data_IF_173268637021
#
_entry.id   IF_173268637021
#
_cell.length_a   1.000
_cell.length_b   1.000
_cell.length_c   1.000
_cell.angle_alpha   90.00
_cell.angle_beta   90.00
_cell.angle_gamma   90.00
#
_symmetry.space_group_name_H-M   'P 1'
#
loop_
_entity.id
_entity.type
_entity.pdbx_description
1 polymer ?
#
# COMPACT_ATOMS: atom_id res chain seq x y z
N UNK A 1 20.18 -5.05 19.10
CA UNK A 1 20.86 -3.60 18.90
C UNK A 1 19.70 -2.43 19.29
N UNK A 2 20.01 -2.13 19.84
CA UNK A 2 19.25 -0.84 20.84
C UNK A 2 19.20 0.24 19.33
N UNK A 3 17.67 0.26 18.43
CA UNK A 3 16.94 0.99 17.80
C UNK A 3 17.09 2.45 18.59
N UNK A 4 17.73 3.48 17.01
CA UNK A 4 17.41 4.66 17.33
C UNK A 4 16.33 5.37 16.71
N UNK A 5 15.20 5.25 17.81
CA UNK A 5 13.86 5.71 17.41
C UNK A 5 13.67 7.35 17.02
N UNK A 6 15.25 7.89 17.89
CA UNK A 6 15.00 9.24 17.69
C UNK A 6 15.63 9.64 16.10
N UNK A 7 16.74 9.12 15.74
CA UNK A 7 16.76 8.83 14.02
C UNK A 7 15.74 8.77 13.17
N UNK A 8 14.96 7.81 13.94
CA UNK A 8 13.81 7.72 13.21
C UNK A 8 13.08 8.59 13.01
N UNK A 9 13.05 9.62 14.02
CA UNK A 9 11.86 11.13 13.74
C UNK A 9 12.62 12.16 13.22
N UNK A 10 14.02 11.96 12.95
CA UNK A 10 14.54 13.21 12.84
C UNK A 10 14.22 14.01 11.67
N UNK A 11 13.41 13.38 10.68
CA UNK A 11 12.98 13.77 9.75
C UNK A 11 11.59 13.42 9.29
N UNK A 12 10.79 13.79 10.37
CA UNK A 12 9.01 13.81 10.47
C UNK A 12 8.99 14.93 11.65
N UNK A 13 8.82 15.99 10.83
CA UNK A 13 8.38 17.34 11.59
C UNK A 13 6.57 16.83 12.04
N UNK A 14 5.97 15.67 11.65
CA UNK A 14 5.06 15.43 11.82
C UNK A 14 4.59 14.57 12.52
N UNK A 15 5.57 13.97 13.24
CA UNK A 15 5.43 13.33 14.55
C UNK A 15 5.82 14.30 15.50
N UNK A 16 4.78 14.01 16.50
CA UNK A 16 5.10 15.41 17.90
C UNK A 16 6.26 15.03 18.75
N UNK A 17 6.74 16.49 18.73
CA UNK A 17 8.05 16.51 19.47
C UNK A 17 8.65 15.24 20.92
N UNK A 18 9.57 15.50 20.81
CA UNK A 18 10.15 14.59 22.19
C UNK A 18 10.24 15.18 23.67
N UNK A 19 9.48 14.84 24.75
CA UNK A 19 9.03 15.39 25.69
C UNK A 19 7.63 15.96 25.95
N UNK A 20 6.90 16.41 24.99
CA UNK A 20 5.68 15.88 25.15
C UNK A 20 4.92 14.35 25.44
N UNK A 21 3.40 14.22 25.72
CA UNK A 21 2.80 13.76 25.93
C UNK A 21 3.01 12.66 25.20
N UNK A 22 2.02 12.94 24.02
CA UNK A 22 1.96 12.38 22.64
C UNK A 22 3.63 12.11 22.18
N UNK A 23 4.56 12.67 22.11
CA UNK A 23 5.36 12.36 21.66
C UNK A 23 6.40 10.96 22.18
N UNK A 24 5.84 11.16 23.40
CA UNK A 24 6.88 10.04 24.47
C UNK A 24 5.54 8.71 24.38
N UNK A 25 4.62 9.13 23.95
CA UNK A 25 3.87 8.10 23.82
C UNK A 25 4.20 7.47 21.98
N UNK A 26 4.42 7.99 20.98
CA UNK A 26 4.28 7.18 19.96
C UNK A 26 5.82 6.66 19.69
N UNK A 27 6.80 7.30 20.23
CA UNK A 27 8.06 6.79 20.38
C UNK A 27 7.99 5.46 21.25
N UNK A 28 7.69 5.38 21.77
CA UNK A 28 7.25 3.62 23.03
C UNK A 28 6.54 3.16 21.75
N UNK A 29 5.37 3.29 21.38
CA UNK A 29 4.96 2.49 20.51
C UNK A 29 5.52 2.00 19.56
N UNK A 30 6.81 3.32 18.46
CA UNK A 30 7.60 2.10 17.64
C UNK A 30 8.68 1.42 17.90
N UNK A 31 8.94 1.60 19.36
CA UNK A 31 10.01 0.63 20.20
C UNK A 31 9.68 -0.55 19.89
N UNK A 32 7.93 -0.97 20.74
CA UNK A 32 7.31 -1.77 20.54
C UNK A 32 6.89 -2.59 19.63
N UNK A 33 6.56 -1.89 18.20
CA UNK A 33 6.19 -1.91 17.22
C UNK A 33 7.66 -2.53 16.32
N UNK A 34 8.91 -2.37 16.70
CA UNK A 34 9.70 -2.92 15.89
C UNK A 34 10.52 -3.92 16.75
N UNK A 35 9.71 -4.17 18.10
CA UNK A 35 10.00 -5.29 18.60
C UNK A 35 9.21 -6.43 18.30
N UNK A 36 8.31 -6.37 18.27
CA UNK A 36 7.33 -7.18 17.39
C UNK A 36 7.62 -7.82 16.03
N UNK A 37 8.09 -6.32 15.27
CA UNK A 37 8.75 -6.97 13.95
C UNK A 37 9.84 -7.89 14.14
N UNK A 38 10.56 -8.02 14.92
CA UNK A 38 11.85 -8.64 15.04
C UNK A 38 11.50 -10.30 15.52
N UNK A 39 10.41 -10.34 16.21
CA UNK A 39 9.90 -11.51 16.80
C UNK A 39 9.05 -12.48 15.29
N UNK A 40 8.37 -11.39 14.34
CA UNK A 40 7.78 -12.01 13.39
C UNK A 40 9.36 -12.53 12.19
N UNK A 41 10.23 -11.74 12.36
CA UNK A 41 11.42 -12.23 11.47
C UNK A 41 11.84 -13.26 12.17
N UNK A 42 12.45 -13.60 13.26
CA UNK A 42 12.74 -15.07 13.28
C UNK A 42 11.99 -15.97 13.33
N UNK A 43 10.55 -15.66 13.11
CA UNK A 43 9.10 -16.58 13.33
C UNK A 43 9.40 -17.17 11.81
N UNK A 44 9.37 -16.31 10.81
CA UNK A 44 9.73 -16.67 9.50
C UNK A 44 10.94 -17.10 9.24
N UNK A 45 12.36 -16.86 9.79
CA UNK A 45 13.54 -17.61 9.39
C UNK A 45 13.11 -18.98 10.01
N UNK A 46 12.54 -18.89 11.26
CA UNK A 46 12.33 -20.77 11.48
C UNK A 46 11.31 -21.73 10.68
N UNK A 47 10.43 -20.91 9.87
CA UNK A 47 9.69 -21.75 9.18
C UNK A 47 10.55 -22.07 7.58
N UNK A 48 11.31 -20.68 7.29
CA UNK A 48 12.50 -21.11 5.91
C UNK A 48 13.46 -22.09 6.74
N UNK A 49 13.87 -22.27 7.54
CA UNK A 49 14.74 -23.15 8.00
C UNK A 49 14.06 -24.83 7.87
N UNK A 50 13.21 -24.86 8.39
CA UNK A 50 12.04 -25.83 8.60
C UNK A 50 11.59 -26.58 7.01
N UNK A 51 11.36 -25.34 6.22
CA UNK A 51 11.15 -25.82 4.55
C UNK A 51 12.12 -26.25 3.62
N UNK A 52 13.80 -25.51 4.37
CA UNK A 52 15.02 -26.30 3.34
C UNK A 52 15.57 -27.43 4.45
N UNK A 53 15.01 -28.18 5.28
CA UNK A 53 15.55 -29.05 5.97
C UNK A 53 14.64 -30.10 5.62
N UNK A 54 13.52 -29.47 5.14
CA UNK A 54 12.72 -30.78 4.59
C UNK A 54 12.88 -30.93 2.87
N UNK A 55 13.67 -29.96 2.56
CA UNK A 55 13.61 -30.34 0.90
C UNK A 55 12.79 -29.56 0.43
N UNK A 56 11.68 -28.50 1.17
CA UNK A 56 10.38 -28.30 0.06
C UNK A 56 10.78 -26.85 0.07
N UNK A 57 11.63 -26.54 0.24
CA UNK A 57 12.03 -25.07 0.00
C UNK A 57 11.86 -24.37 -1.68
N UNK A 58 12.87 -25.26 -2.40
CA UNK A 58 13.07 -24.92 -3.41
C UNK A 58 11.87 -24.86 -4.58
N UNK A 59 10.69 -25.47 -4.13
CA UNK A 59 8.94 -25.60 -5.05
C UNK A 59 8.50 -24.87 -4.22
N UNK A 60 8.41 -24.26 -3.05
CA UNK A 60 7.30 -23.89 -2.23
C UNK A 60 7.33 -22.44 -2.61
N UNK A 61 6.18 -21.64 -2.85
CA UNK A 61 6.08 -19.88 -3.26
C UNK A 61 6.02 -19.57 -1.89
N UNK A 62 6.89 -18.60 -1.38
CA UNK A 62 6.90 -18.03 0.00
C UNK A 62 6.28 -16.62 -0.24
N UNK A 63 5.21 -15.78 0.25
CA UNK A 63 4.95 -14.87 0.58
C UNK A 63 4.85 -14.17 1.53
N UNK A 64 5.54 -12.83 1.80
CA UNK A 64 5.36 -12.16 2.86
C UNK A 64 5.10 -10.69 2.60
N UNK A 65 4.10 -10.46 3.41
CA UNK A 65 3.40 -9.25 3.18
C UNK A 65 2.48 -8.98 4.21
N UNK A 66 1.87 -7.47 4.24
CA UNK A 66 0.67 -7.24 5.34
C UNK A 66 -0.53 -7.03 4.83
N UNK A 67 -1.61 -6.91 5.44
CA UNK A 67 -2.81 -6.27 5.03
C UNK A 67 -2.92 -4.93 5.00
N UNK A 68 -2.53 -4.34 5.76
CA UNK A 68 -2.30 -2.33 5.83
C UNK A 68 -0.85 -2.10 6.25
N UNK A 69 -0.25 -1.14 6.72
CA UNK A 69 0.79 0.03 7.40
C UNK A 69 -0.30 0.42 8.91
N UNK A 70 0.83 1.30 9.47
CA UNK A 70 0.05 2.08 10.40
C UNK A 70 1.00 3.22 10.23
N UNK A 71 0.04 4.26 10.92
CA UNK A 71 0.91 5.87 10.75
C UNK A 71 1.85 6.04 11.95
N UNK A 72 1.65 5.36 13.04
CA UNK A 72 2.80 5.61 14.24
C UNK A 72 2.94 7.31 14.54
N UNK A 73 1.95 7.45 14.45
CA UNK A 73 2.06 9.21 15.05
C UNK A 73 2.61 10.27 13.88
N UNK A 74 3.12 9.50 12.26
CA UNK A 74 2.95 10.03 11.03
C UNK A 74 1.65 11.03 11.33
N UNK A 75 1.78 12.22 10.36
CA UNK A 75 0.82 12.73 9.89
C UNK A 75 -0.31 12.95 11.48
N UNK A 76 0.34 13.07 12.93
CA UNK A 76 -0.58 13.49 13.83
C UNK A 76 -1.32 12.38 13.88
N UNK A 77 -1.07 11.40 13.30
CA UNK A 77 -2.33 9.63 13.29
C UNK A 77 -1.45 8.70 14.06
N UNK A 78 -2.01 7.67 15.39
CA UNK A 78 -1.73 7.11 16.05
C UNK A 78 -2.31 5.56 14.60
N UNK A 79 -3.03 5.57 14.10
CA UNK A 79 -3.83 4.55 13.20
C UNK A 79 -3.18 4.25 11.56
N UNK A 80 -4.31 4.05 11.14
CA UNK A 80 -4.86 3.43 9.68
C UNK A 80 -5.97 3.81 8.94
N UNK A 81 -6.33 3.65 7.97
CA UNK A 81 -7.21 4.06 7.24
C UNK A 81 -7.47 5.26 6.69
N UNK A 82 -6.33 5.84 6.28
CA UNK A 82 -5.62 6.66 5.57
C UNK A 82 -5.09 6.54 4.32
N UNK A 83 -5.04 7.78 3.27
CA UNK A 83 -4.00 7.50 2.04
C UNK A 83 -3.07 8.02 2.15
N UNK A 84 -2.36 7.67 3.48
CA UNK A 84 -0.68 8.37 3.59
C UNK A 84 0.09 7.14 3.31
N UNK A 85 1.65 7.05 2.96
CA UNK A 85 1.97 5.86 2.51
C UNK A 85 2.45 5.06 3.69
N UNK A 86 2.28 5.19 5.07
CA UNK A 86 2.87 4.89 6.22
C UNK A 86 1.05 3.98 6.42
N UNK A 87 0.14 4.25 5.94
CA UNK A 87 -1.05 3.10 6.11
C UNK A 87 -1.50 2.03 4.67
N UNK A 88 -1.15 3.02 3.77
CA UNK A 88 -1.15 2.33 2.59
C UNK A 88 0.01 1.61 1.79
N UNK A 89 1.07 1.66 2.31
CA UNK A 89 2.06 0.99 1.47
C UNK A 89 2.83 0.10 2.85
N UNK A 90 2.80 -1.54 2.45
CA UNK A 90 3.30 -2.75 2.83
C UNK A 90 4.51 -3.12 2.25
N UNK A 91 4.67 -4.00 3.23
CA UNK A 91 5.97 -4.61 2.73
C UNK A 91 5.71 -5.92 1.40
N UNK A 92 6.50 -6.16 0.52
CA UNK A 92 6.03 -7.40 -0.28
C UNK A 92 7.09 -7.99 -0.70
N UNK A 93 7.20 -9.07 -0.72
CA UNK A 93 8.50 -10.25 -0.86
C UNK A 93 7.49 -11.30 -1.68
N UNK A 94 7.90 -12.30 -2.22
CA UNK A 94 7.85 -13.24 -3.52
C UNK A 94 8.77 -14.24 -3.28
N UNK A 95 8.92 -15.20 -2.75
CA UNK A 95 9.74 -16.42 -3.23
C UNK A 95 9.50 -17.32 -3.84
N UNK A 96 10.11 -17.91 -4.53
CA UNK A 96 10.11 -19.41 -5.48
C UNK A 96 11.63 -19.75 -6.23
N UNK A 97 12.37 -19.87 -5.44
CA UNK A 97 13.77 -20.36 -5.67
C UNK A 97 13.75 -20.67 -7.31
N UNK A 98 12.79 -21.99 -7.29
CA UNK A 98 13.11 -22.78 -8.87
C UNK A 98 12.51 -21.95 -9.54
N UNK A 99 11.94 -21.04 -9.52
CA UNK A 99 11.29 -20.43 -11.15
C UNK A 99 11.62 -18.81 -10.87
N UNK A 100 11.47 -17.91 -9.88
CA UNK A 100 12.18 -16.57 -9.63
C UNK A 100 13.78 -16.53 -9.23
N UNK A 101 14.50 -15.55 -9.96
CA UNK A 101 15.58 -15.71 -9.53
C UNK A 101 15.33 -14.37 -8.55
N UNK A 102 16.55 -13.91 -7.21
CA UNK A 102 16.42 -12.75 -6.40
C UNK A 102 16.55 -11.46 -7.31
N UNK A 103 15.91 -10.35 -6.94
CA UNK A 103 16.03 -9.00 -7.29
C UNK A 103 14.90 -8.39 -6.44
N UNK A 104 15.36 -7.04 -6.47
CA UNK A 104 14.42 -5.96 -6.59
C UNK A 104 14.04 -5.19 -7.66
N UNK A 105 12.17 -5.40 -7.21
CA UNK A 105 11.46 -4.59 -8.10
C UNK A 105 11.18 -3.20 -7.70
N UNK A 106 11.88 -2.22 -7.82
CA UNK A 106 10.80 -0.80 -7.57
C UNK A 106 9.57 -0.71 -8.24
N UNK A 107 9.47 -1.08 -9.47
CA UNK A 107 8.39 -0.38 -10.54
C UNK A 107 7.19 -1.23 -10.34
N UNK A 108 7.53 -2.04 -9.75
CA UNK A 108 6.41 -3.70 -9.92
C UNK A 108 5.19 -3.05 -8.76
N UNK A 109 3.88 -2.23 -8.98
CA UNK A 109 3.09 -2.04 -7.60
C UNK A 109 2.30 -3.38 -7.82
N UNK A 110 2.20 -3.75 -6.76
CA UNK A 110 1.13 -4.89 -6.66
C UNK A 110 0.24 -4.74 -5.35
N UNK A 111 -1.40 -4.33 -5.60
CA UNK A 111 -2.03 -4.50 -4.70
C UNK A 111 -2.35 -5.83 -4.18
N UNK A 112 -2.95 -5.81 -2.23
CA UNK A 112 -3.32 -7.18 -1.96
C UNK A 112 -4.23 -7.87 -3.02
N UNK A 113 -4.95 -6.99 -3.26
CA UNK A 113 -5.99 -7.55 -4.43
C UNK A 113 -5.44 -8.16 -5.38
N UNK A 114 -4.50 -8.06 -5.64
CA UNK A 114 -3.57 -8.81 -7.00
C UNK A 114 -2.97 -10.49 -6.59
N UNK A 115 -2.94 -10.36 -5.53
CA UNK A 115 -2.04 -11.24 -5.13
C UNK A 115 -3.39 -13.02 -5.54
N UNK A 116 -4.49 -13.08 -5.44
CA UNK A 116 -5.23 -13.99 -5.59
C UNK A 116 -4.95 -14.56 -6.93
N UNK A 117 -5.43 -13.90 -7.87
CA UNK A 117 -5.34 -14.08 -9.42
C UNK A 117 -4.01 -14.59 -9.66
N UNK A 118 -2.63 -13.82 -9.16
CA UNK A 118 -1.15 -13.76 -9.36
C UNK A 118 -0.93 -14.99 -8.77
N UNK A 119 -1.01 -15.47 -7.64
CA UNK A 119 -0.74 -16.73 -7.16
C UNK A 119 -1.74 -17.90 -7.94
N UNK A 120 -2.70 -18.09 -8.16
CA UNK A 120 -3.80 -19.28 -8.57
C UNK A 120 -2.84 -19.39 -9.88
N UNK A 121 -2.02 -18.12 -10.59
CA UNK A 121 -1.63 -18.14 -12.01
C UNK A 121 0.24 -18.49 -11.99
N UNK A 122 0.53 -18.38 -11.06
CA UNK A 122 1.70 -18.95 -10.35
C UNK A 122 2.11 -20.51 -10.42
N UNK A 123 0.54 -20.64 -9.39
CA UNK A 123 0.54 -22.13 -9.22
C UNK A 123 -0.08 -23.35 -9.97
N UNK A 124 0.06 -22.67 -11.33
CA UNK A 124 -0.68 -23.48 -12.13
C UNK A 124 -2.21 -23.40 -13.12
N UNK A 125 -2.80 -22.73 -11.87
CA UNK A 125 -4.74 -22.56 -11.98
C UNK A 125 -5.11 -21.57 -12.65
N UNK A 126 -4.60 -20.84 -13.69
CA UNK A 126 -4.98 -19.76 -14.19
C UNK A 126 -6.46 -19.66 -14.62
N UNK A 127 -6.62 -20.74 -15.18
CA UNK A 127 -8.24 -20.88 -15.98
C UNK A 127 -9.33 -20.79 -14.38
N UNK A 128 -9.05 -21.24 -13.70
CA UNK A 128 -9.64 -21.32 -11.94
C UNK A 128 -9.92 -20.01 -11.83
N UNK A 129 -9.05 -18.89 -12.04
CA UNK A 129 -9.41 -17.46 -12.12
C UNK A 129 -11.00 -17.08 -12.16
N UNK A 130 -11.89 -16.84 -11.25
CA UNK A 130 -13.51 -16.47 -11.29
C UNK A 130 -13.19 -15.06 -12.13
N UNK A 131 -14.51 -15.07 -12.99
CA UNK A 131 -14.06 -13.17 -13.83
C UNK A 131 -15.09 -12.84 -13.47
N UNK A 132 -15.31 -12.64 -11.69
CA UNK A 132 -15.66 -11.67 -11.12
C UNK A 132 -14.18 -10.70 -10.41
N UNK A 133 -13.45 -11.31 -10.54
CA UNK A 133 -11.83 -10.63 -10.16
C UNK A 133 -11.49 -9.62 -11.07
N UNK A 134 -11.94 -8.51 -10.28
CA UNK A 134 -11.61 -7.05 -10.27
C UNK A 134 -10.41 -6.67 -10.68
N UNK A 135 -9.18 -7.52 -10.09
CA UNK A 135 -8.03 -7.07 -10.21
C UNK A 135 -6.87 -8.08 -11.29
N UNK A 136 -5.60 -7.38 -10.85
CA UNK A 136 -4.88 -7.91 -12.03
C UNK A 136 -3.73 -9.56 -12.05
N UNK A 137 -4.03 -10.41 -12.47
CA UNK A 137 -2.99 -11.29 -12.84
C UNK A 137 -1.17 -10.94 -12.93
N UNK A 138 -0.51 -10.52 -11.99
CA UNK A 138 0.43 -9.52 -12.26
C UNK A 138 1.60 -11.14 -12.48
N UNK A 139 1.66 -12.36 -12.34
CA UNK A 139 2.35 -13.81 -12.36
C UNK A 139 3.70 -13.26 -13.61
N UNK A 140 3.29 -12.99 -14.85
CA UNK A 140 4.44 -12.59 -15.92
C UNK A 140 5.54 -11.70 -14.91
N UNK A 141 5.22 -11.16 -14.59
CA UNK A 141 5.72 -9.79 -13.85
C UNK A 141 6.50 -10.27 -13.04
N UNK A 142 6.05 -11.06 -11.91
CA UNK A 142 6.65 -11.91 -10.87
C UNK A 142 7.63 -12.82 -11.39
N UNK A 143 7.60 -13.29 -12.51
CA UNK A 143 8.43 -14.16 -12.80
C UNK A 143 9.55 -13.58 -14.01
N UNK A 144 9.54 -12.18 -13.65
CA UNK A 144 10.02 -11.87 -14.52
C UNK A 144 10.05 -11.93 -16.05
N UNK A 145 9.37 -12.69 -16.59
CA UNK A 145 8.65 -12.93 -17.55
C UNK A 145 8.35 -11.90 -18.71
N UNK A 146 7.56 -10.60 -18.15
CA UNK A 146 6.70 -9.57 -18.96
C UNK A 146 7.84 -8.38 -18.12
N UNK A 147 8.50 -7.17 -19.53
CA UNK A 147 9.27 -6.14 -18.37
C UNK A 147 7.72 -5.28 -18.90
N UNK A 148 6.21 -5.37 -19.35
CA UNK A 148 5.05 -4.61 -19.83
C UNK A 148 5.29 -3.81 -18.18
N UNK A 149 5.18 -2.83 -18.37
CA UNK A 149 5.36 -1.48 -16.97
C UNK A 149 3.18 -1.70 -16.94
N UNK A 150 2.75 -2.37 -15.92
CA UNK A 150 1.60 -2.09 -15.18
C UNK A 150 1.42 -1.20 -14.76
N UNK A 151 1.18 0.27 -16.00
CA UNK A 151 1.19 1.56 -14.91
C UNK A 151 -0.47 1.69 -14.41
N UNK A 152 -0.83 1.11 -13.82
CA UNK A 152 -2.23 1.20 -13.15
C UNK A 152 -1.97 1.50 -11.57
N UNK A 153 -2.85 2.78 -11.20
CA UNK A 153 -2.75 3.41 -9.84
C UNK A 153 -3.87 2.38 -9.50
N UNK A 154 -3.25 2.06 -7.85
CA UNK A 154 -3.88 1.44 -7.30
C UNK A 154 -5.45 2.60 -6.84
N UNK A 155 -6.25 2.11 -6.35
CA UNK A 155 -7.64 2.55 -6.03
C UNK A 155 -7.54 2.50 -4.49
N UNK A 156 -7.84 3.51 -3.88
CA UNK A 156 -7.74 3.24 -2.12
C UNK A 156 -9.42 3.78 -1.81
N UNK A 157 -10.11 2.89 -1.10
CA UNK A 157 -11.55 2.61 -0.63
C UNK A 157 -11.32 2.72 0.62
N UNK A 158 -11.78 3.93 1.68
CA UNK A 158 -12.01 4.08 2.93
C UNK A 158 -13.87 4.04 3.00
N UNK A 159 -14.46 4.09 3.58
CA UNK A 159 -15.67 4.35 3.80
C UNK A 159 -16.30 4.20 5.07
N UNK A 160 -16.92 5.08 5.77
CA UNK A 160 -17.94 4.84 7.09
C UNK A 160 -19.64 4.52 6.35
N UNK A 161 -20.17 4.82 4.87
CA UNK A 161 -21.05 4.47 4.64
C UNK A 161 -20.40 4.87 2.58
N UNK A 162 -21.90 4.44 1.95
CA UNK A 162 -21.60 4.62 0.04
C UNK A 162 -21.16 5.84 -0.03
N UNK A 163 -21.66 6.92 0.67
CA UNK A 163 -21.65 8.01 0.56
C UNK A 163 -20.51 9.38 1.27
N UNK A 164 -19.98 8.79 2.48
CA UNK A 164 -19.10 8.84 3.22
C UNK A 164 -17.80 8.63 2.94
N UNK A 165 -16.85 9.01 3.35
CA UNK A 165 -15.20 8.29 3.60
C UNK A 165 -14.31 8.63 1.92
N UNK A 166 -13.01 8.19 2.40
CA UNK A 166 -12.49 8.76 1.09
C UNK A 166 -12.37 7.51 -0.19
N UNK A 167 -12.17 7.52 -0.92
CA UNK A 167 -12.18 7.30 -2.54
C UNK A 167 -10.38 7.48 -3.10
N UNK A 168 -9.71 7.14 -3.33
CA UNK A 168 -8.64 7.70 -4.11
C UNK A 168 -7.58 6.70 -4.65
N UNK A 169 -6.65 7.04 -5.47
CA UNK A 169 -5.37 6.53 -6.69
C UNK A 169 -4.24 6.83 -5.94
N UNK A 170 -3.36 5.43 -6.01
CA UNK A 170 -2.21 6.08 -5.73
C UNK A 170 -1.44 5.61 -7.29
N UNK A 171 -0.60 6.50 -7.97
CA UNK A 171 0.05 6.19 -9.28
C UNK A 171 1.97 5.64 -8.73
N UNK A 172 2.62 6.00 -9.45
CA UNK A 172 3.82 5.66 -9.30
C UNK A 172 4.86 6.77 -8.86
N UNK A 173 4.16 8.20 -8.76
CA UNK A 173 4.41 9.35 -8.48
C UNK A 173 3.93 9.90 -7.50
N UNK A 174 2.93 9.80 -7.84
CA UNK A 174 1.42 10.64 -6.91
C UNK A 174 0.48 10.17 -6.35
N UNK A 175 -0.02 10.51 -4.88
CA UNK A 175 -0.82 9.82 -4.36
C UNK A 175 -1.92 11.16 -4.42
N UNK A 176 -3.19 10.62 -4.72
CA UNK A 176 -4.55 11.66 -5.04
C UNK A 176 -6.05 11.18 -3.73
N UNK A 177 -6.45 11.79 -3.56
CA UNK A 177 -7.83 11.41 -2.54
C UNK A 177 -9.15 12.12 -2.98
N UNK A 178 -9.71 12.16 -2.53
CA UNK A 178 -11.09 12.73 -2.40
C UNK A 178 -11.66 12.34 -1.36
N UNK A 179 -12.18 13.03 -0.35
CA UNK A 179 -13.27 13.04 1.26
C UNK A 179 -14.87 13.61 0.61
N UNK A 180 -16.04 12.81 1.01
CA UNK A 180 -16.83 12.95 0.71
C UNK A 180 -17.47 12.89 2.30
N UNK A 181 -18.86 13.79 2.40
CA UNK A 181 -19.26 13.77 3.88
C UNK A 181 -20.72 13.96 3.18
N UNK A 182 -21.52 12.40 3.49
CA UNK A 182 -23.15 12.94 2.91
C UNK A 182 -23.60 13.13 0.64
N UNK A 183 -22.22 12.57 0.26
CA UNK A 183 -22.44 12.50 -0.90
C UNK A 183 -21.72 13.98 -1.49
N UNK A 184 -21.43 14.86 -0.51
CA UNK A 184 -20.66 16.64 -0.93
C UNK A 184 -19.24 16.46 -0.59
N UNK A 185 -18.62 16.35 -2.08
CA UNK A 185 -17.27 16.13 -1.75
C UNK A 185 -16.73 17.52 -0.60
N UNK A 186 -16.19 17.43 0.51
CA UNK A 186 -15.42 17.96 1.43
C UNK A 186 -13.86 18.51 1.27
N UNK A 187 -13.07 17.48 0.79
CA UNK A 187 -11.65 17.11 0.63
C UNK A 187 -11.47 16.58 -0.82
N UNK A 188 -10.18 17.54 -0.41
CA UNK A 188 -9.33 16.72 -1.77
C UNK A 188 -7.69 16.92 -1.78
N UNK A 189 -7.36 15.83 -1.93
CA UNK A 189 -5.62 15.88 -1.67
C UNK A 189 -5.00 15.93 -2.79
N UNK A 190 -3.64 16.07 -3.16
CA UNK A 190 -2.68 15.28 -4.19
C UNK A 190 -1.65 15.91 -3.93
N UNK A 191 -0.64 14.47 -3.59
CA UNK A 191 0.73 15.10 -2.97
C UNK A 191 1.64 14.12 -4.39
N UNK A 192 2.94 14.88 -4.39
CA UNK A 192 3.87 14.86 -5.74
C UNK A 192 4.85 14.02 -4.75
N UNK A 193 4.65 12.59 -4.98
CA UNK A 193 5.60 12.08 -3.96
C UNK A 193 7.44 12.03 -4.17
N UNK A 194 7.56 12.55 -5.34
CA UNK A 194 9.16 12.06 -5.75
C UNK A 194 9.42 13.57 -5.36
N UNK A 195 8.75 14.90 -5.07
CA UNK A 195 9.21 15.77 -4.23
C UNK A 195 9.02 16.11 -2.67
N UNK A 196 8.26 15.35 -2.59
CA UNK A 196 7.36 15.28 -0.97
C UNK A 196 7.27 14.00 -0.36
N UNK A 197 7.91 12.79 -0.18
CA UNK A 197 7.95 11.55 -0.26
C UNK A 197 7.31 11.19 1.64
N UNK A 198 7.13 12.29 1.95
CA UNK A 198 6.15 12.47 3.52
C UNK A 198 4.94 12.73 3.38
N UNK A 199 4.54 13.63 2.12
CA UNK A 199 3.04 13.88 1.77
C UNK A 199 2.81 14.63 3.17
N UNK A 200 3.49 15.76 2.77
CA UNK A 200 3.41 17.27 3.79
C UNK A 200 2.91 18.32 3.02
N UNK A 201 2.73 17.96 1.65
CA UNK A 201 2.39 19.85 0.99
C UNK A 201 1.09 19.20 0.09
N UNK A 202 -0.19 19.38 0.11
CA UNK A 202 -1.24 19.22 -0.34
C UNK A 202 -0.86 20.37 -2.19
N UNK A 203 -0.87 19.66 -2.91
CA UNK A 203 -0.43 20.77 -4.47
C UNK A 203 -2.04 20.84 -4.82
N UNK A 204 -3.32 19.56 -4.40
CA UNK A 204 -4.56 20.27 -4.90
C UNK A 204 -4.99 21.38 -5.78
N UNK A 205 -5.08 22.55 -4.99
CA UNK A 205 -5.02 23.92 -5.18
C UNK A 205 -3.95 24.34 -6.00
N UNK A 206 -2.87 23.54 -6.02
CA UNK A 206 -1.86 24.58 -7.20
C UNK A 206 -2.06 23.48 -8.89
N UNK A 207 -2.50 22.82 -8.31
CA UNK A 207 -1.92 21.61 -9.73
C UNK A 207 -3.78 21.62 -10.15
N UNK A 208 -4.73 22.22 -10.60
CA UNK A 208 -6.17 21.84 -10.84
C UNK A 208 -5.99 21.07 -11.92
N UNK A 209 -4.96 20.79 -12.98
CA UNK A 209 -5.24 20.29 -14.04
C UNK A 209 -5.11 18.53 -13.77
N UNK A 210 -4.15 17.99 -12.76
CA UNK A 210 -4.23 16.77 -12.14
C UNK A 210 -5.31 16.77 -11.43
N UNK A 211 -5.73 17.30 -10.51
CA UNK A 211 -6.76 16.90 -9.68
C UNK A 211 -7.18 16.78 -11.06
N UNK A 212 -8.12 17.37 -12.31
CA UNK A 212 -9.63 16.93 -12.95
C UNK A 212 -9.02 15.60 -13.54
N UNK A 213 -7.29 15.45 -13.71
CA UNK A 213 -6.76 13.93 -14.76
C UNK A 213 -7.29 12.52 -13.64
N UNK A 214 -7.09 12.70 -12.70
CA UNK A 214 -6.92 11.84 -11.32
C UNK A 214 -8.45 11.82 -11.37
N UNK A 215 -9.10 12.49 -11.20
CA UNK A 215 -11.11 12.74 -11.23
C UNK A 215 -11.48 11.49 -11.69
N UNK A 216 -10.72 12.03 -13.40
CA UNK A 216 -11.64 11.08 -14.47
C UNK A 216 -10.81 9.68 -14.50
N UNK A 217 -9.62 9.68 -13.84
CA UNK A 217 -9.56 7.80 -13.66
C UNK A 217 -9.93 7.69 -12.47
N UNK A 218 -10.23 7.84 -11.31
CA UNK A 218 -10.76 7.29 -9.85
C UNK A 218 -12.35 7.24 -10.21
N UNK A 219 -12.90 8.22 -11.13
CA UNK A 219 -14.29 7.53 -11.63
C UNK A 219 -14.88 6.60 -11.96
N UNK A 220 -13.72 6.14 -13.36
CA UNK A 220 -13.60 5.44 -14.06
C UNK A 220 -13.57 3.99 -13.32
N UNK A 221 -12.74 3.79 -12.77
CA UNK A 221 -12.60 2.49 -11.78
C UNK A 221 -14.03 2.73 -10.98
N UNK A 222 -14.28 3.87 -10.01
CA UNK A 222 -15.35 3.53 -9.31
C UNK A 222 -16.84 3.35 -10.01
N UNK A 223 -16.53 3.20 -11.17
CA UNK A 223 -17.58 3.07 -12.04
C UNK A 223 -17.92 1.66 -12.78
N UNK A 224 -16.26 1.01 -12.97
CA UNK A 224 -16.14 -0.18 -12.99
C UNK A 224 -16.16 -1.55 -12.10
N UNK A 225 -16.10 -0.53 -10.60
CA UNK A 225 -16.10 -1.56 -9.63
C UNK A 225 -17.52 -1.68 -8.78
N UNK A 226 -18.88 -0.92 -9.87
CA UNK A 226 -19.89 -0.12 -9.17
C UNK A 226 -19.81 0.19 -7.79
N UNK A 227 -19.13 1.24 -7.66
CA UNK A 227 -19.15 1.88 -6.58
C UNK A 227 -19.88 3.35 -6.72
N UNK A 228 -20.99 3.54 -6.15
CA UNK A 228 -21.86 4.62 -6.19
C UNK A 228 -21.47 5.93 -6.03
N UNK A 229 -20.17 6.12 -5.23
CA UNK A 229 -19.78 7.20 -4.81
C UNK A 229 -19.27 8.24 -6.45
N UNK A 230 -18.84 7.24 -7.44
CA UNK A 230 -18.66 7.75 -8.20
C UNK A 230 -19.50 8.94 -9.32
N UNK A 231 -20.69 8.70 -9.07
CA UNK A 231 -21.78 9.81 -9.20
C UNK A 231 -21.18 11.19 -8.24
N UNK A 232 -20.37 11.45 -6.81
CA UNK A 232 -19.84 12.87 -6.80
C UNK A 232 -19.15 13.57 -7.26
N UNK A 233 -18.11 12.64 -7.78
CA UNK A 233 -17.24 13.06 -8.62
C UNK A 233 -17.62 13.81 -9.96
N UNK A 234 -17.51 15.37 -9.70
CA UNK A 234 -17.68 15.87 -11.15
C UNK A 234 -16.07 15.63 -12.15
N UNK A 235 -16.87 16.08 -13.18
CA UNK A 235 -15.90 15.85 -14.73
C UNK A 235 -14.76 16.49 -14.53
#
# INVERSE_FOLDING_TARGET
KDMDVEALCANRPDIPAKGTEMGNYFRNNIRNYYACITGVDENVGRIIETLKSNGLFENTIVVFTSDHGICMGAHNAAGKDIFYEESMRIPMIISWPAKIKPRKDDRLMIAFADLYPSLLSLMGFRKEIPETVQTFDLSRQILGKSKKEVVQPYYYVQFDNHATGYRGLRTATHTFAVHATNGKIDETVLFDRTKDPYQMDNIAGQSPHLVRQFNKQLKAWLLHTNDSFAHYLKP
#
